data_IF_568934404264
#
_entry.id   IF_568934404264
#
_cell.length_a   1.000
_cell.length_b   1.000
_cell.length_c   1.000
_cell.angle_alpha   90.00
_cell.angle_beta   90.00
_cell.angle_gamma   90.00
#
_symmetry.space_group_name_H-M   'P 1'
#
loop_
_entity.id
_entity.type
_entity.pdbx_description
1 polymer ?
#
# COMPACT_ATOMS: atom_id res chain seq x y z
N UNK A 1 20.09 0.46 -5.26
CA UNK A 1 19.87 -0.93 -5.40
C UNK A 1 18.81 -1.69 -4.30
N UNK A 2 18.50 -0.56 -2.83
CA UNK A 2 17.74 -1.22 -2.22
C UNK A 2 16.05 -0.45 -2.71
N UNK A 3 15.95 0.76 -3.29
CA UNK A 3 14.82 0.77 -4.28
C UNK A 3 14.17 0.11 -4.88
N UNK A 4 15.22 -0.73 -5.74
CA UNK A 4 14.91 -1.87 -6.97
C UNK A 4 14.05 -3.19 -6.30
N UNK A 5 14.49 -3.39 -4.73
CA UNK A 5 13.86 -4.19 -4.37
C UNK A 5 12.65 -3.87 -3.76
N UNK A 6 12.32 -2.92 -3.86
CA UNK A 6 10.75 -2.39 -3.01
C UNK A 6 9.43 -2.87 -3.62
N UNK A 7 9.61 -3.33 -5.02
CA UNK A 7 8.36 -3.51 -5.81
C UNK A 7 8.06 -4.82 -5.14
N UNK A 8 9.62 -6.08 -5.13
CA UNK A 8 9.40 -7.06 -4.86
C UNK A 8 8.72 -7.56 -3.17
N UNK A 9 9.60 -6.35 -2.19
CA UNK A 9 8.82 -6.49 -0.60
C UNK A 9 7.00 -5.83 -0.65
N UNK A 10 6.94 -5.04 -1.63
CA UNK A 10 5.81 -4.74 -2.09
C UNK A 10 4.90 -6.05 -2.36
N UNK A 11 5.36 -6.89 -3.44
CA UNK A 11 4.15 -7.85 -3.72
C UNK A 11 3.76 -9.19 -2.37
N UNK A 12 4.77 -9.04 -1.67
CA UNK A 12 4.90 -9.67 -0.80
C UNK A 12 4.16 -9.18 1.03
N UNK A 13 4.41 -8.31 0.60
CA UNK A 13 3.73 -7.64 1.90
C UNK A 13 2.29 -7.86 2.33
N UNK A 14 1.24 -8.24 1.24
CA UNK A 14 -0.16 -8.30 1.98
C UNK A 14 -0.25 -9.73 2.01
N UNK A 15 0.50 -10.67 2.03
CA UNK A 15 0.31 -11.97 2.43
C UNK A 15 1.12 -11.53 3.87
N UNK A 16 2.00 -11.26 4.58
CA UNK A 16 2.25 -11.26 5.73
C UNK A 16 1.24 -10.13 6.68
N UNK A 17 0.96 -9.60 5.83
CA UNK A 17 0.15 -8.53 6.70
C UNK A 17 -1.81 -9.06 6.60
N UNK A 18 -1.99 -9.67 5.79
CA UNK A 18 -3.63 -10.16 5.50
C UNK A 18 -3.80 -11.35 6.96
N UNK A 19 -2.66 -12.24 7.48
CA UNK A 19 -3.20 -12.51 9.07
C UNK A 19 -3.54 -11.88 10.14
N UNK A 20 -2.73 -10.31 10.19
CA UNK A 20 -3.12 -10.23 11.17
C UNK A 20 -4.20 -9.02 11.14
N UNK A 21 -5.05 -8.32 10.08
CA UNK A 21 -6.21 -7.97 9.61
C UNK A 21 -6.84 -8.41 9.68
N UNK A 22 -7.09 -9.77 10.61
CA UNK A 22 -8.19 -10.77 10.87
C UNK A 22 -8.20 -10.80 12.59
N UNK A 23 -7.17 -10.01 13.26
CA UNK A 23 -7.62 -9.62 14.29
C UNK A 23 -7.58 -8.00 15.03
N UNK A 24 -6.35 -7.48 14.39
CA UNK A 24 -6.29 -5.82 14.27
C UNK A 24 -7.84 -4.94 14.09
N UNK A 25 -8.02 -4.28 14.62
CA UNK A 25 -8.97 -2.78 14.09
C UNK A 25 -8.19 -2.53 12.81
N UNK A 26 -8.91 -1.74 11.83
CA UNK A 26 -8.38 -0.67 10.88
C UNK A 26 -7.39 -1.13 10.42
N UNK A 27 -7.83 -2.43 8.83
CA UNK A 27 -6.45 -3.04 8.49
C UNK A 27 -5.70 -2.01 7.48
N UNK A 28 -6.37 -0.90 6.88
CA UNK A 28 -6.00 0.50 6.08
C UNK A 28 -5.14 0.74 6.90
N UNK A 29 -4.81 1.14 8.29
CA UNK A 29 -3.61 2.04 9.23
C UNK A 29 -2.36 0.77 9.04
N UNK A 30 -2.53 -0.30 9.04
CA UNK A 30 -1.43 -1.49 9.04
C UNK A 30 -0.48 -1.51 8.01
N UNK A 31 -1.77 -1.34 6.86
CA UNK A 31 -1.10 -1.50 5.82
C UNK A 31 -0.37 0.04 5.41
N UNK A 32 -0.84 1.29 5.82
CA UNK A 32 0.42 2.17 5.24
C UNK A 32 1.43 2.46 6.28
N UNK A 33 1.23 1.79 7.58
CA UNK A 33 2.38 1.22 8.35
C UNK A 33 3.38 1.29 7.57
N UNK A 34 3.16 -0.38 6.71
CA UNK A 34 3.93 -1.14 6.02
C UNK A 34 4.66 -0.75 5.28
N UNK A 35 4.16 0.51 4.22
CA UNK A 35 4.40 0.81 3.11
C UNK A 35 5.71 1.67 3.33
N UNK A 36 4.51 2.63 4.73
CA UNK A 36 5.81 3.92 5.43
C UNK A 36 7.24 3.41 5.22
N UNK A 37 7.27 1.89 6.09
CA UNK A 37 9.09 1.04 6.38
C UNK A 37 9.25 0.61 5.36
N UNK A 38 8.56 0.17 4.40
CA UNK A 38 9.32 -0.07 2.86
C UNK A 38 9.45 1.44 2.12
N UNK A 39 8.73 2.32 2.46
CA UNK A 39 9.41 3.38 1.50
C UNK A 39 10.52 4.23 2.23
N UNK A 40 10.38 4.27 3.41
CA UNK A 40 11.24 4.61 4.70
C UNK A 40 13.03 3.97 3.90
N UNK A 41 12.37 2.96 3.90
CA UNK A 41 13.62 2.00 3.86
C UNK A 41 14.29 2.20 2.25
N UNK A 42 13.46 2.00 1.18
CA UNK A 42 13.99 2.04 -0.01
C UNK A 42 14.30 3.03 -0.45
N UNK A 43 13.64 4.24 -0.53
CA UNK A 43 14.13 5.48 -0.55
C UNK A 43 13.81 5.47 -2.57
N UNK A 44 12.38 5.23 -2.60
CA UNK A 44 11.97 5.06 -4.08
C UNK A 44 12.38 6.37 -4.97
N UNK A 45 12.59 6.21 -6.53
CA UNK A 45 12.12 7.29 -6.62
C UNK A 45 10.12 7.36 -7.34
N UNK A 46 9.93 8.51 -7.87
CA UNK A 46 7.98 8.12 -7.86
C UNK A 46 8.12 6.95 -9.10
N UNK A 47 9.04 6.38 -9.93
CA UNK A 47 8.41 5.53 -11.03
C UNK A 47 8.47 4.27 -10.04
N UNK A 48 9.77 4.18 -9.26
CA UNK A 48 9.23 2.82 -8.33
C UNK A 48 8.21 2.47 -7.09
N UNK A 49 7.99 3.28 -6.75
CA UNK A 49 7.25 3.94 -5.78
C UNK A 49 5.23 3.46 -6.53
N UNK A 50 5.38 4.31 -7.59
CA UNK A 50 3.82 3.83 -8.51
C UNK A 50 4.01 2.18 -8.84
N UNK A 51 5.45 1.68 -9.29
CA UNK A 51 5.11 0.24 -9.51
C UNK A 51 5.04 -0.36 -8.48
N UNK A 52 6.02 -0.12 -7.18
CA UNK A 52 5.39 -1.00 -5.98
C UNK A 52 4.18 -0.92 -5.03
N UNK A 53 3.11 0.51 -5.51
CA UNK A 53 1.60 0.32 -5.13
C UNK A 53 0.67 -0.11 -5.62
N UNK A 54 1.14 -0.72 -7.58
CA UNK A 54 0.29 -1.11 -8.41
C UNK A 54 0.90 -2.71 -7.96
N UNK A 55 1.91 -3.34 -7.99
CA UNK A 55 2.07 -4.44 -7.38
C UNK A 55 1.47 -5.06 -5.93
N UNK A 56 1.88 -4.14 -5.13
CA UNK A 56 0.90 -4.20 -3.80
C UNK A 56 -0.35 -4.93 -3.86
N UNK A 57 -1.41 -3.88 -4.91
CA UNK A 57 -2.57 -3.63 -5.09
C UNK A 57 -3.11 -5.28 -5.91
N UNK A 58 -2.33 -5.50 -6.55
CA UNK A 58 -2.90 -6.69 -7.21
C UNK A 58 -2.31 -7.80 -6.34
N UNK A 59 -1.28 -7.88 -5.59
CA UNK A 59 -0.98 -9.03 -4.74
C UNK A 59 -2.34 -9.46 -3.88
N UNK A 60 -2.69 -8.11 -3.36
CA UNK A 60 -3.93 -7.99 -1.99
C UNK A 60 -4.95 -8.58 -2.66
N UNK A 61 -5.18 -8.30 -4.46
CA UNK A 61 -6.45 -8.64 -5.03
C UNK A 61 -6.26 -10.38 -5.04
N UNK A 62 -4.92 -10.85 -5.28
CA UNK A 62 -5.11 -12.41 -5.07
C UNK A 62 -5.59 -13.23 -3.72
N UNK A 63 -5.16 -12.38 -2.69
CA UNK A 63 -5.97 -12.47 -1.29
C UNK A 63 -7.10 -12.80 -1.32
N UNK A 64 -7.50 -11.47 -1.99
CA UNK A 64 -9.53 -11.06 -1.49
C UNK A 64 -10.24 -11.96 -2.61
N UNK A 65 -9.86 -12.76 -3.92
CA UNK A 65 -9.69 -13.42 -4.76
C UNK A 65 -10.43 -14.78 -3.94
N UNK A 66 -9.65 -15.10 -3.14
CA UNK A 66 -10.14 -16.56 -2.10
C UNK A 66 -11.39 -16.02 -1.57
N UNK A 67 -11.60 -14.68 -1.13
CA UNK A 67 -12.56 -14.53 -0.57
C UNK A 67 -14.17 -14.55 -1.37
N UNK A 68 -14.08 -13.59 -2.29
CA UNK A 68 -14.82 -13.35 -3.35
C UNK A 68 -14.09 -12.84 -4.71
N UNK A 69 -14.88 -13.54 -5.85
CA UNK A 69 -15.37 -13.28 -6.96
C UNK A 69 -15.56 -11.77 -7.79
N UNK A 70 -15.54 -10.83 -6.90
CA UNK A 70 -15.88 -9.66 -7.36
C UNK A 70 -14.80 -8.59 -6.89
N UNK A 71 -13.51 -9.59 -6.08
CA UNK A 71 -12.01 -9.13 -5.80
C UNK A 71 -11.37 -8.11 -7.17
N UNK A 72 -11.71 -8.73 -8.33
CA UNK A 72 -11.09 -8.53 -9.57
C UNK A 72 -11.83 -6.88 -9.86
N UNK A 73 -12.98 -6.71 -9.77
CA UNK A 73 -13.40 -5.49 -10.14
C UNK A 73 -13.33 -4.32 -9.30
N UNK A 74 -12.93 -4.35 -7.76
CA UNK A 74 -12.17 -3.67 -7.15
C UNK A 74 -10.78 -3.35 -7.47
N UNK A 75 -9.91 -3.90 -8.13
CA UNK A 75 -8.91 -3.42 -8.63
C UNK A 75 -8.72 -1.75 -9.60
N UNK A 76 -9.69 -1.64 -10.21
CA UNK A 76 -10.06 -0.15 -10.65
C UNK A 76 -9.87 0.41 -9.61
N UNK A 77 -10.57 0.65 -8.17
CA UNK A 77 -10.06 1.32 -7.35
C UNK A 77 -8.76 1.61 -6.61
N UNK A 78 -8.32 -0.04 -6.09
CA UNK A 78 -7.73 -0.16 -5.14
C UNK A 78 -6.13 -0.03 -6.00
N UNK A 79 -5.60 -0.04 -7.12
CA UNK A 79 -4.53 -0.09 -7.81
C UNK A 79 -4.12 1.48 -7.95
N UNK A 80 -5.35 2.50 -7.93
CA UNK A 80 -5.16 3.73 -7.97
C UNK A 80 -4.68 4.46 -6.11
N UNK A 81 -5.49 3.88 -5.72
CA UNK A 81 -5.25 3.80 -3.81
C UNK A 81 -3.60 3.69 -3.61
N UNK A 82 -3.36 2.03 -3.73
CA UNK A 82 -2.20 1.98 -3.22
C UNK A 82 -1.23 2.65 -4.07
N UNK A 83 -1.05 2.95 -5.34
CA UNK A 83 -0.04 3.47 -6.23
C UNK A 83 0.10 5.10 -5.85
N UNK A 84 -1.37 5.66 -4.98
CA UNK A 84 -0.99 7.14 -4.63
C UNK A 84 -1.08 7.05 -3.43
N UNK A 85 -0.72 6.14 -2.54
CA UNK A 85 -0.38 5.84 -1.03
C UNK A 85 1.41 6.22 -1.17
N UNK A 86 1.99 4.91 -1.78
CA UNK A 86 3.14 4.56 -2.30
C UNK A 86 3.80 6.63 -2.62
N UNK A 87 3.29 6.92 -3.41
CA UNK A 87 3.87 8.13 -3.95
C UNK A 87 4.34 9.16 -3.22
N UNK A 88 3.07 9.35 -2.21
CA UNK A 88 2.26 10.19 -1.03
C UNK A 88 3.63 9.89 -0.46
N UNK A 89 3.94 8.78 0.54
CA UNK A 89 5.55 8.75 1.32
C UNK A 89 6.76 8.77 0.32
N UNK A 90 6.34 8.64 -0.66
CA UNK A 90 7.54 8.36 -1.62
C UNK A 90 7.91 10.46 -1.83
N UNK A 91 7.42 10.80 -2.13
CA UNK A 91 7.74 12.60 -2.41
C UNK A 91 8.17 12.98 -1.15
N UNK A 92 7.52 12.95 0.30
CA UNK A 92 8.03 13.90 1.19
C UNK A 92 9.05 13.73 1.79
N UNK A 93 10.03 15.09 1.63
CA UNK A 93 11.38 14.88 2.97
C UNK A 93 11.38 13.65 4.13
N UNK A 94 12.05 13.09 5.00
CA UNK A 94 12.34 12.43 5.71
C UNK A 94 11.87 13.37 6.66
N UNK A 95 11.99 14.47 6.94
CA UNK A 95 11.31 15.67 8.37
C UNK A 95 9.65 15.57 8.01
N UNK A 96 9.28 15.18 6.63
CA UNK A 96 7.76 15.69 7.12
C UNK A 96 7.20 13.88 6.85
N UNK A 97 7.59 12.74 7.13
CA UNK A 97 7.28 11.86 6.94
C UNK A 97 5.78 11.26 7.46
N UNK A 98 6.23 11.79 8.69
CA UNK A 98 4.80 11.53 9.48
C UNK A 98 3.92 12.11 8.79
N UNK A 99 3.95 13.28 8.37
CA UNK A 99 2.74 13.99 7.97
C UNK A 99 2.05 13.15 6.56
N UNK A 100 2.88 12.70 5.85
CA UNK A 100 3.50 11.72 4.67
C UNK A 100 2.46 10.86 4.89
N UNK A 101 2.50 10.11 5.89
CA UNK A 101 1.73 8.47 6.63
C UNK A 101 0.61 9.07 7.39
N UNK A 102 0.43 10.17 7.76
CA UNK A 102 -0.99 10.54 7.58
C UNK A 102 -1.92 11.04 6.46
N UNK A 103 -1.66 11.34 5.47
CA UNK A 103 -2.30 11.81 4.12
C UNK A 103 -2.38 10.53 3.52
N UNK A 104 -1.38 9.40 3.49
CA UNK A 104 -1.81 8.36 3.01
C UNK A 104 -2.49 7.71 3.96
N UNK A 105 -2.52 7.29 5.30
CA UNK A 105 -3.72 6.96 6.16
C UNK A 105 -5.32 7.79 5.52
N UNK A 106 -5.50 8.51 5.97
CA UNK A 106 -6.11 9.58 5.22
C UNK A 106 -7.18 9.16 4.31
N UNK A 107 -6.40 9.33 2.65
CA UNK A 107 -6.42 8.99 1.57
C UNK A 107 -7.16 7.76 0.99
N UNK A 108 -6.68 6.64 2.45
CA UNK A 108 -6.75 4.88 1.81
C UNK A 108 -8.30 5.29 3.13
N UNK A 109 -8.50 5.92 4.46
CA UNK A 109 -9.89 5.29 4.80
C UNK A 109 -11.13 6.25 4.10
N UNK A 110 -10.38 7.19 3.31
CA UNK A 110 -11.33 8.10 2.34
C UNK A 110 -12.04 7.37 1.11
N UNK A 111 -11.03 5.94 0.46
CA UNK A 111 -10.98 5.37 -0.56
C UNK A 111 -11.94 4.29 -0.13
N UNK A 112 -12.02 3.58 1.20
CA UNK A 112 -12.93 2.33 1.81
C UNK A 112 -13.96 3.14 2.51
N UNK A 113 -14.39 4.57 1.97
CA UNK A 113 -15.80 4.70 2.16
C UNK A 113 -16.72 4.74 0.99
N UNK A 114 -15.63 4.39 -0.41
CA UNK A 114 -16.47 4.26 -1.84
C UNK A 114 -16.16 2.91 -2.06
N UNK A 115 -15.75 2.31 -1.75
CA UNK A 115 -15.51 0.69 -1.62
C UNK A 115 -16.11 -0.45 -0.74
#
# INVERSE_FOLDING_TARGET
MRSNLLPLFAAIAPFLIWPIEFVLPYPHIIEELVKAVLVWWGKPNAKIALLSGAVFALSEAIIYLFNSPTALSRLVYTVPLHASTFLILSLFPRRFFPLALIAAILLHWAYNLFI
#
